data_IF_162675263878
#
_entry.id   IF_162675263878
#
_cell.length_a   1.000
_cell.length_b   1.000
_cell.length_c   1.000
_cell.angle_alpha   90.00
_cell.angle_beta   90.00
_cell.angle_gamma   90.00
#
_symmetry.space_group_name_H-M   'P 1'
#
loop_
_entity.id
_entity.type
_entity.pdbx_description
1 polymer ?
#
# COMPACT_ATOMS: atom_id res chain seq x y z
N UNK A 1 -59.08 -27.83 46.07
CA UNK A 1 -57.75 -27.91 45.68
C UNK A 1 -57.30 -27.29 44.64
N UNK A 2 -58.22 -27.64 43.64
CA UNK A 2 -57.78 -27.27 42.20
C UNK A 2 -57.06 -25.88 41.83
N UNK A 3 -57.86 -25.09 42.53
CA UNK A 3 -58.03 -23.64 42.08
C UNK A 3 -56.43 -22.68 42.61
N UNK A 4 -55.74 -23.61 43.85
CA UNK A 4 -54.33 -22.45 43.94
C UNK A 4 -53.53 -23.45 43.28
N UNK A 5 -53.43 -24.62 42.78
CA UNK A 5 -52.30 -25.21 41.39
C UNK A 5 -52.24 -24.21 40.28
N UNK A 6 -53.30 -23.96 39.51
CA UNK A 6 -53.82 -22.56 38.68
C UNK A 6 -53.07 -21.70 38.85
N UNK A 7 -52.79 -20.72 39.90
CA UNK A 7 -52.36 -19.86 40.32
C UNK A 7 -50.56 -19.25 40.09
N UNK A 8 -50.52 -20.72 41.14
CA UNK A 8 -49.00 -21.06 41.02
C UNK A 8 -48.12 -21.17 39.71
N UNK A 9 -49.03 -21.77 38.88
CA UNK A 9 -48.61 -21.85 37.08
C UNK A 9 -48.13 -21.21 36.45
N UNK A 10 -48.96 -19.89 36.61
CA UNK A 10 -49.75 -18.79 36.03
C UNK A 10 -47.95 -17.56 36.39
N UNK A 11 -47.80 -17.72 37.51
CA UNK A 11 -47.00 -16.82 38.38
C UNK A 11 -45.61 -17.02 37.83
N UNK A 12 -45.58 -18.76 37.60
CA UNK A 12 -44.29 -19.06 37.42
C UNK A 12 -44.22 -18.48 35.82
N UNK A 13 -44.80 -18.95 34.89
CA UNK A 13 -44.74 -18.77 33.50
C UNK A 13 -44.59 -17.07 33.20
N UNK A 14 -45.09 -16.68 33.79
CA UNK A 14 -44.82 -15.22 34.29
C UNK A 14 -43.28 -14.05 34.36
N UNK A 15 -42.97 -15.29 35.52
CA UNK A 15 -41.23 -14.87 35.70
C UNK A 15 -40.82 -15.23 35.16
N UNK A 16 -41.08 -16.08 34.06
CA UNK A 16 -39.84 -16.84 33.04
C UNK A 16 -39.96 -15.50 31.96
N UNK A 17 -41.22 -15.53 31.39
CA UNK A 17 -41.39 -14.76 30.76
C UNK A 17 -40.58 -13.11 31.01
N UNK A 18 -40.63 -12.57 32.14
CA UNK A 18 -40.10 -11.27 32.67
C UNK A 18 -38.69 -11.86 32.95
N UNK A 19 -38.28 -12.57 32.73
CA UNK A 19 -36.53 -13.20 32.93
C UNK A 19 -36.14 -13.33 31.67
N UNK A 20 -36.53 -13.62 30.90
CA UNK A 20 -36.14 -13.91 29.09
C UNK A 20 -36.39 -12.69 28.27
N UNK A 21 -37.63 -11.78 28.75
CA UNK A 21 -37.24 -10.09 28.35
C UNK A 21 -36.05 -9.45 28.72
N UNK A 22 -35.51 -9.77 29.64
CA UNK A 22 -34.15 -8.95 30.33
C UNK A 22 -32.98 -9.77 29.80
N UNK A 23 -32.90 -10.15 29.06
CA UNK A 23 -31.48 -10.91 28.25
C UNK A 23 -32.03 -10.26 27.09
N UNK A 24 -32.50 -9.99 26.37
CA UNK A 24 -32.81 -9.97 25.45
C UNK A 24 -32.24 -8.19 24.40
N UNK A 25 -31.94 -7.76 25.95
CA UNK A 25 -31.37 -6.28 25.11
C UNK A 25 -29.93 -6.30 25.46
N UNK A 26 -29.46 -7.60 24.53
CA UNK A 26 -28.12 -7.60 24.10
C UNK A 26 -28.18 -6.39 23.17
N UNK A 27 -27.75 -4.73 23.07
CA UNK A 27 -27.88 -4.15 22.29
C UNK A 27 -27.04 -4.46 21.48
N UNK A 28 -28.03 -4.79 20.11
CA UNK A 28 -26.86 -4.41 18.59
C UNK A 28 -26.53 -3.00 18.31
N UNK A 29 -25.57 -2.97 19.17
CA UNK A 29 -24.62 -1.42 18.96
C UNK A 29 -24.50 -1.65 17.36
N UNK A 30 -25.93 -0.61 16.63
CA UNK A 30 -25.95 -0.32 15.20
C UNK A 30 -24.60 0.19 14.36
N UNK A 31 -24.36 -0.80 13.37
CA UNK A 31 -22.95 -0.21 12.90
C UNK A 31 -23.37 1.14 12.42
N UNK A 32 -22.24 2.50 12.77
CA UNK A 32 -22.69 3.82 12.25
C UNK A 32 -22.03 4.13 11.37
N UNK A 33 -20.55 3.35 10.94
CA UNK A 33 -20.08 3.62 10.03
C UNK A 33 -18.95 2.57 9.09
N UNK A 34 -19.31 2.69 8.06
CA UNK A 34 -18.37 1.65 7.21
C UNK A 34 -17.17 2.53 6.60
N UNK A 35 -16.47 1.78 6.35
CA UNK A 35 -14.65 1.94 6.49
C UNK A 35 -14.40 1.04 4.74
N UNK A 36 -15.01 1.49 3.65
CA UNK A 36 -13.83 0.25 2.16
C UNK A 36 -12.76 1.34 2.06
N UNK A 37 -11.96 0.14 1.81
CA UNK A 37 -11.03 0.08 1.74
C UNK A 37 -10.69 -0.42 0.65
N UNK A 38 -9.58 0.69 -0.63
CA UNK A 38 -9.80 -0.05 -1.83
C UNK A 38 -7.72 -0.63 -1.95
N UNK A 39 -7.68 -1.26 -2.57
CA UNK A 39 -6.43 -2.12 -2.81
C UNK A 39 -5.98 -2.56 -4.29
N UNK A 40 -5.50 -2.14 -5.42
CA UNK A 40 -4.77 -2.48 -6.70
C UNK A 40 -4.14 -4.11 -7.00
N UNK A 41 -3.33 -4.86 -5.05
CA UNK A 41 -2.94 -5.59 -4.69
C UNK A 41 -4.28 -6.83 -4.52
N UNK A 42 -3.64 -8.21 -4.50
CA UNK A 42 -4.97 -9.23 -4.03
C UNK A 42 -3.55 -10.05 -3.29
N UNK A 43 -2.84 -9.96 -2.90
CA UNK A 43 -2.35 -11.09 -1.78
C UNK A 43 -0.63 -10.71 -1.74
N UNK A 44 -0.13 -9.34 -0.60
CA UNK A 44 0.44 -8.92 -0.38
C UNK A 44 1.12 -8.38 0.98
N UNK A 45 1.61 -7.73 1.39
CA UNK A 45 1.81 -6.84 2.82
C UNK A 45 0.85 -5.83 3.23
N UNK A 46 -0.13 -5.36 2.14
CA UNK A 46 -1.46 -4.67 2.10
C UNK A 46 -2.01 -5.47 2.43
N UNK A 47 -2.49 -6.41 2.13
CA UNK A 47 -3.63 -7.16 2.30
C UNK A 47 -3.79 -8.14 3.53
N UNK A 48 -2.37 -8.04 4.47
CA UNK A 48 -2.43 -8.59 5.73
C UNK A 48 -2.13 -7.85 6.41
N UNK A 49 -1.78 -6.75 6.15
CA UNK A 49 -1.97 -4.88 7.00
C UNK A 49 -3.59 -5.55 7.19
N UNK A 50 -4.29 -5.39 5.99
CA UNK A 50 -5.46 -4.31 5.98
C UNK A 50 -6.53 -5.55 6.80
N UNK A 51 -5.94 -7.00 7.04
CA UNK A 51 -6.45 -8.22 8.10
C UNK A 51 -6.36 -7.36 9.54
N UNK A 52 -5.06 -7.24 9.72
CA UNK A 52 -4.93 -7.43 11.25
C UNK A 52 -5.82 -5.66 11.39
N UNK A 53 -5.72 -4.19 10.62
CA UNK A 53 -6.13 -3.27 10.66
C UNK A 53 -7.97 -3.74 10.87
N UNK A 54 -8.56 -4.29 10.39
CA UNK A 54 -9.80 -4.48 10.21
C UNK A 54 -10.05 -5.34 11.53
N UNK A 55 -9.50 -6.37 11.85
CA UNK A 55 -9.95 -7.01 13.20
C UNK A 55 -9.83 -6.18 14.63
N UNK A 56 -8.87 -5.10 14.80
CA UNK A 56 -8.21 -4.02 15.69
C UNK A 56 -9.56 -3.01 16.10
N UNK A 57 -9.73 -2.59 14.39
CA UNK A 57 -11.09 -1.18 14.25
C UNK A 57 -12.04 -1.89 14.88
N UNK A 58 -12.39 -3.03 14.52
CA UNK A 58 -13.95 -3.89 14.69
C UNK A 58 -14.29 -3.98 16.07
N UNK A 59 -12.80 -4.63 16.67
CA UNK A 59 -13.21 -4.85 18.28
C UNK A 59 -13.00 -3.71 19.15
N UNK A 60 -12.64 -2.79 18.75
CA UNK A 60 -12.20 -1.76 19.61
C UNK A 60 -13.16 -1.00 19.68
N UNK A 61 -13.74 -0.70 18.33
CA UNK A 61 -14.67 0.41 18.06
C UNK A 61 -16.28 -0.39 18.74
N UNK A 62 -16.47 -1.27 19.06
CA UNK A 62 -17.43 -2.54 19.27
C UNK A 62 -18.41 -2.98 18.52
N UNK A 63 -18.20 -2.53 17.23
CA UNK A 63 -18.93 -3.03 15.92
C UNK A 63 -18.98 -1.40 15.24
N UNK A 64 -19.32 -0.32 16.46
CA UNK A 64 -19.55 0.69 15.57
C UNK A 64 -18.86 1.08 14.23
N UNK A 65 -17.55 0.91 13.67
CA UNK A 65 -17.20 0.72 12.24
C UNK A 65 -16.91 -0.40 11.99
N UNK A 66 -17.39 -0.83 11.07
CA UNK A 66 -17.49 -2.32 9.66
C UNK A 66 -16.22 -1.52 8.73
N UNK A 67 -15.09 -2.69 8.90
CA UNK A 67 -14.16 -2.38 7.61
C UNK A 67 -14.31 -3.33 6.57
N UNK A 68 -14.59 -2.94 5.45
CA UNK A 68 -14.83 -3.56 4.04
C UNK A 68 -13.67 -3.68 3.04
N UNK A 69 -12.55 -4.81 2.90
CA UNK A 69 -11.86 -4.67 2.00
C UNK A 69 -12.12 -4.89 0.88
N UNK A 70 -11.14 -4.52 -0.57
CA UNK A 70 -11.98 -4.48 -1.28
C UNK A 70 -10.34 -4.53 -2.46
N UNK A 71 -10.05 -6.35 -2.35
CA UNK A 71 -8.70 -6.18 -3.41
C UNK A 71 -8.93 -6.00 -4.47
N UNK A 72 -7.78 -5.79 -5.33
CA UNK A 72 -7.53 -6.64 -6.57
C UNK A 72 -8.47 -5.10 -7.41
N UNK A 73 -8.74 -3.92 -7.43
CA UNK A 73 -9.03 -2.70 -7.79
C UNK A 73 -10.48 -2.99 -7.76
N UNK A 74 -11.20 -3.77 -7.24
CA UNK A 74 -12.96 -4.15 -6.68
C UNK A 74 -13.60 -2.55 -6.92
N UNK A 75 -13.14 -1.84 -6.41
CA UNK A 75 -13.05 -0.39 -6.39
C UNK A 75 -13.44 0.63 -7.31
N UNK A 76 -12.67 0.50 -8.44
CA UNK A 76 -11.73 0.57 -9.60
C UNK A 76 -10.29 1.04 -10.04
N UNK A 77 -10.21 1.44 -10.88
CA UNK A 77 -8.70 1.57 -10.90
C UNK A 77 -7.92 1.86 -9.98
N UNK A 78 -6.34 2.47 -9.76
CA UNK A 78 -5.57 3.66 -8.91
C UNK A 78 -6.26 5.11 -9.15
N UNK A 79 -6.75 5.58 -10.20
CA UNK A 79 -6.55 7.15 -10.15
C UNK A 79 -8.15 7.08 -9.55
N UNK A 80 -9.21 6.68 -10.70
CA UNK A 80 -10.23 6.38 -9.84
C UNK A 80 -10.61 6.08 -8.18
N UNK A 81 -9.92 5.34 -7.43
CA UNK A 81 -9.88 4.88 -6.37
C UNK A 81 -9.34 5.81 -5.26
N UNK A 82 -8.28 7.18 -5.98
CA UNK A 82 -7.62 8.24 -5.03
C UNK A 82 -8.02 8.98 -5.42
N UNK A 83 -9.19 9.45 -6.74
CA UNK A 83 -10.14 10.54 -6.52
C UNK A 83 -11.42 10.44 -5.74
N UNK A 84 -11.65 8.93 -5.60
CA UNK A 84 -13.05 8.90 -4.86
C UNK A 84 -12.85 9.13 -3.43
N UNK A 85 -11.35 8.51 -2.64
CA UNK A 85 -10.85 9.51 -1.18
C UNK A 85 -11.31 10.68 -1.37
N UNK A 86 -10.83 11.26 -2.49
CA UNK A 86 -10.79 12.79 -2.39
C UNK A 86 -11.79 13.29 -2.50
N UNK A 87 -13.27 13.00 -3.01
CA UNK A 87 -14.27 12.96 -3.31
C UNK A 87 -15.08 12.64 -2.16
N UNK A 88 -14.53 12.09 -1.20
CA UNK A 88 -15.24 10.99 0.26
C UNK A 88 -16.81 9.67 -0.37
N UNK A 89 -16.62 9.07 -1.68
CA UNK A 89 -17.15 8.38 -1.99
C UNK A 89 -16.46 6.82 -1.54
N UNK A 90 -15.07 6.63 -1.39
CA UNK A 90 -14.46 5.67 -0.80
C UNK A 90 -13.93 6.45 0.43
N UNK A 91 -13.64 5.43 1.66
CA UNK A 91 -13.01 5.91 2.54
C UNK A 91 -11.67 6.09 2.81
N UNK A 92 -11.12 5.00 2.13
CA UNK A 92 -9.66 4.78 2.20
C UNK A 92 -8.90 4.29 0.51
N UNK A 93 -8.29 4.26 0.17
CA UNK A 93 -6.75 3.39 -1.15
C UNK A 93 -5.92 3.85 -0.59
N UNK A 94 -5.26 1.83 -0.67
CA UNK A 94 -4.13 1.83 -0.46
C UNK A 94 -3.20 2.20 -1.86
N UNK A 95 -2.97 3.30 -2.94
CA UNK A 95 -2.24 3.28 -3.76
C UNK A 95 -0.59 3.14 -3.96
N UNK A 96 0.25 3.14 -4.78
CA UNK A 96 1.60 3.13 -4.95
C UNK A 96 1.97 4.49 -4.93
N UNK A 97 2.89 4.98 -4.09
CA UNK A 97 2.97 6.82 -3.70
C UNK A 97 3.03 7.76 -5.12
N UNK A 98 3.43 6.92 -6.57
CA UNK A 98 3.77 7.37 -7.24
C UNK A 98 1.96 7.93 -8.03
N UNK A 99 1.06 7.08 -7.39
CA UNK A 99 -0.03 7.53 -8.21
C UNK A 99 -0.85 8.40 -7.60
N UNK A 100 -0.20 9.68 -5.86
CA UNK A 100 -0.58 10.51 -5.44
C UNK A 100 -0.25 12.04 -5.58
N UNK A 101 0.55 11.95 -6.47
CA UNK A 101 0.80 13.37 -7.01
C UNK A 101 0.42 14.25 -7.61
N UNK A 102 -0.70 14.16 -8.18
CA UNK A 102 -1.47 14.69 -8.63
C UNK A 102 -2.46 15.40 -7.74
N UNK A 103 -2.63 15.04 -6.35
CA UNK A 103 -2.77 15.13 -5.15
C UNK A 103 -2.56 15.95 -4.29
N UNK A 104 -0.71 15.58 -4.33
CA UNK A 104 0.35 16.34 -3.75
C UNK A 104 1.47 15.96 -3.77
N UNK A 105 2.52 16.42 -5.15
CA UNK A 105 3.78 16.64 -5.49
C UNK A 105 4.66 16.12 -4.31
N UNK A 106 4.54 16.27 -3.08
CA UNK A 106 5.85 16.20 -2.04
C UNK A 106 5.97 14.66 -2.22
N UNK A 107 4.59 13.36 -2.22
CA UNK A 107 4.48 12.11 -2.17
C UNK A 107 5.55 11.17 -2.94
N UNK A 108 6.45 12.22 -4.06
CA UNK A 108 7.50 11.29 -5.01
C UNK A 108 8.86 11.36 -4.18
N UNK A 109 8.41 11.81 -3.07
CA UNK A 109 10.01 11.55 -2.60
C UNK A 109 9.87 10.27 -1.64
N UNK A 110 9.59 9.56 -1.35
CA UNK A 110 9.22 7.89 -0.83
C UNK A 110 9.19 7.12 -2.50
N UNK A 111 9.57 7.43 -3.42
CA UNK A 111 9.99 6.73 -4.77
C UNK A 111 11.47 7.29 -5.09
N UNK A 112 12.35 7.78 -4.74
CA UNK A 112 13.29 8.61 -4.82
C UNK A 112 14.43 7.02 -4.70
N UNK A 113 15.36 6.96 -5.70
CA UNK A 113 16.00 5.90 -5.64
C UNK A 113 17.70 5.72 -5.19
N UNK A 114 17.72 4.76 -3.98
CA UNK A 114 18.76 5.00 -3.30
C UNK A 114 18.11 5.51 -2.14
N UNK A 115 17.52 5.44 -1.58
CA UNK A 115 17.17 6.30 0.02
C UNK A 115 17.29 5.13 0.38
N UNK A 116 16.68 3.79 0.01
CA UNK A 116 16.89 2.53 1.45
C UNK A 116 17.46 1.54 1.09
N UNK A 117 18.41 0.79 1.96
CA UNK A 117 19.29 -0.28 1.58
C UNK A 117 19.35 -1.31 1.66
N UNK A 118 17.42 -1.52 2.31
CA UNK A 118 16.65 -2.57 2.95
C UNK A 118 15.41 -2.28 3.02
N UNK A 119 14.25 -3.26 3.04
CA UNK A 119 13.08 -2.93 4.00
C UNK A 119 13.01 -2.93 5.02
N UNK A 120 13.68 -3.84 6.09
CA UNK A 120 14.06 -3.27 7.18
C UNK A 120 14.87 -2.13 7.89
N UNK A 121 15.39 -1.19 6.97
CA UNK A 121 15.85 0.06 7.16
C UNK A 121 14.98 0.67 6.25
N UNK A 122 14.16 0.63 5.61
CA UNK A 122 13.43 1.39 5.15
C UNK A 122 12.42 2.06 5.92
N UNK A 123 11.63 0.55 6.78
CA UNK A 123 10.74 0.65 7.59
C UNK A 123 11.34 1.86 8.76
N UNK A 124 12.32 1.66 9.04
CA UNK A 124 12.77 2.85 10.03
C UNK A 124 13.01 3.65 9.65
N UNK A 125 13.03 4.07 8.19
CA UNK A 125 13.47 5.79 8.20
C UNK A 125 11.81 6.27 7.59
N UNK A 126 10.66 5.16 7.43
CA UNK A 126 9.60 5.98 7.41
C UNK A 126 9.32 5.90 8.70
N UNK A 127 9.31 4.68 9.67
CA UNK A 127 9.21 5.27 11.12
C UNK A 127 9.66 6.50 11.98
N UNK A 128 10.49 6.88 11.42
CA UNK A 128 11.11 8.30 12.16
C UNK A 128 10.16 9.48 12.18
N UNK A 129 10.30 9.67 13.72
CA UNK A 129 8.91 10.78 14.06
C UNK A 129 8.80 12.07 13.39
N UNK A 130 10.21 12.41 12.36
CA UNK A 130 9.91 13.47 11.95
C UNK A 130 9.75 13.05 10.28
N UNK A 131 9.73 12.25 9.87
CA UNK A 131 8.91 11.88 8.73
C UNK A 131 8.04 11.46 8.84
N UNK A 132 7.17 10.96 10.33
CA UNK A 132 5.95 10.54 10.10
C UNK A 132 5.11 12.01 10.21
N UNK A 133 5.77 12.87 10.62
CA UNK A 133 4.79 14.19 10.58
C UNK A 133 4.75 15.08 9.45
N UNK A 134 6.24 14.88 8.72
CA UNK A 134 5.96 15.22 7.67
C UNK A 134 5.13 14.44 6.66
N UNK A 135 4.88 13.19 7.05
CA UNK A 135 3.79 12.64 6.12
C UNK A 135 2.70 12.92 6.83
N UNK A 136 2.22 12.93 7.99
CA UNK A 136 0.73 13.54 8.21
C UNK A 136 0.06 14.92 7.45
N UNK A 137 0.79 15.50 7.08
CA UNK A 137 0.91 16.83 6.43
C UNK A 137 0.47 16.91 5.49
N UNK A 138 0.87 15.76 4.43
CA UNK A 138 0.51 15.61 3.23
C UNK A 138 -0.74 15.27 2.76
N UNK A 139 -1.31 16.64 1.67
CA UNK A 139 -2.40 16.74 0.97
C UNK A 139 -3.42 17.01 1.91
N UNK A 140 -3.56 17.48 3.14
CA UNK A 140 -4.08 18.40 3.85
C UNK A 140 -4.96 18.89 3.24
N UNK A 141 -5.11 19.58 1.98
CA UNK A 141 -5.51 20.83 1.57
C UNK A 141 -6.71 19.75 0.45
N UNK A 142 -6.10 19.07 0.32
CA UNK A 142 -6.89 18.18 -0.91
C UNK A 142 -7.97 17.28 -0.48
N UNK A 143 -8.42 17.53 0.60
CA UNK A 143 -9.60 16.48 1.32
C UNK A 143 -9.24 14.63 1.56
N UNK A 144 -7.88 14.64 1.71
CA UNK A 144 -7.41 13.14 2.30
C UNK A 144 -6.29 13.80 3.05
N UNK A 145 -6.31 12.47 4.18
CA UNK A 145 -5.38 12.11 5.27
C UNK A 145 -4.37 10.72 4.86
N UNK A 146 -2.66 11.21 4.96
CA UNK A 146 -2.42 9.84 5.05
C UNK A 146 -2.29 9.51 6.50
N UNK A 147 -2.72 7.88 6.47
CA UNK A 147 -2.72 7.12 7.38
C UNK A 147 -2.12 6.21 7.78
N UNK A 148 -1.30 5.52 6.81
CA UNK A 148 -0.41 4.25 6.93
C UNK A 148 0.90 4.50 5.32
N UNK A 149 2.22 4.18 5.93
CA UNK A 149 3.32 4.28 4.91
C UNK A 149 3.67 3.37 5.19
N UNK A 150 4.16 2.01 4.06
CA UNK A 150 5.18 1.04 4.20
C UNK A 150 5.89 0.76 2.49
N UNK A 151 7.00 0.14 2.91
CA UNK A 151 7.74 -0.77 1.68
C UNK A 151 6.87 -1.73 1.43
N UNK A 152 6.42 -1.80 0.23
CA UNK A 152 5.46 -3.36 -0.07
C UNK A 152 6.40 -4.22 -0.57
N UNK A 153 7.36 -4.18 -1.16
CA UNK A 153 8.86 -4.95 -0.81
C UNK A 153 9.27 -4.21 -2.20
N UNK A 154 11.22 -5.04 -2.38
CA UNK A 154 12.13 -4.93 -3.68
C UNK A 154 11.31 -4.58 -5.02
N UNK A 155 11.76 -3.52 -5.62
CA UNK A 155 11.05 -3.56 -6.81
C UNK A 155 11.70 -4.49 -7.98
N UNK A 156 10.99 -4.99 -8.86
CA UNK A 156 12.00 -6.28 -9.57
C UNK A 156 11.16 -5.66 -11.29
N UNK A 157 12.09 -5.81 -12.01
CA UNK A 157 10.84 -5.52 -13.55
C UNK A 157 10.85 -6.92 -14.51
N UNK A 158 9.53 -7.61 -14.45
CA UNK A 158 9.23 -8.31 -15.55
C UNK A 158 9.46 -7.73 -16.73
N UNK A 159 9.97 -8.80 -17.65
CA UNK A 159 9.90 -8.27 -19.17
C UNK A 159 10.39 -9.30 -19.72
N UNK A 160 10.08 -9.31 -21.51
CA UNK A 160 10.55 -10.61 -22.29
C UNK A 160 11.64 -10.56 -22.52
N UNK A 161 12.64 -9.39 -22.58
CA UNK A 161 13.57 -9.60 -22.66
C UNK A 161 14.39 -9.88 -20.99
N UNK A 162 15.59 -10.13 -20.83
CA UNK A 162 16.31 -10.06 -19.29
C UNK A 162 17.15 -9.07 -19.61
N UNK A 163 16.92 -8.70 -18.69
CA UNK A 163 17.97 -7.34 -17.76
C UNK A 163 19.06 -7.78 -16.74
N UNK A 164 20.25 -7.38 -17.79
CA UNK A 164 21.34 -7.50 -16.79
C UNK A 164 22.19 -6.37 -16.02
N UNK A 165 21.63 -5.12 -17.01
CA UNK A 165 22.08 -4.08 -16.79
C UNK A 165 21.40 -3.15 -17.65
N UNK A 166 22.03 -1.74 -16.74
CA UNK A 166 21.94 -0.09 -17.41
C UNK A 166 21.37 -0.66 -19.15
N UNK A 167 22.16 -0.84 -20.06
CA UNK A 167 22.31 -0.78 -21.61
C UNK A 167 21.46 -1.58 -22.07
N UNK A 168 20.20 -2.67 -21.10
CA UNK A 168 19.47 -3.42 -21.39
C UNK A 168 18.12 -2.65 -21.67
N UNK A 169 17.80 -1.69 -20.98
CA UNK A 169 16.97 -1.01 -20.83
C UNK A 169 16.83 0.21 -22.08
N UNK A 170 17.30 0.32 -22.69
CA UNK A 170 17.61 1.04 -23.62
C UNK A 170 16.70 0.34 -25.16
N UNK A 171 15.39 1.40 -25.36
CA UNK A 171 14.42 1.63 -26.41
C UNK A 171 13.22 0.68 -25.87
N UNK A 172 13.47 0.16 -24.70
CA UNK A 172 12.58 -0.77 -24.06
C UNK A 172 10.94 0.32 -23.45
N UNK A 173 9.97 -0.16 -23.96
CA UNK A 173 8.74 0.11 -23.33
C UNK A 173 8.17 -0.41 -22.05
N UNK A 174 8.56 0.55 -20.98
CA UNK A 174 8.58 0.11 -19.37
C UNK A 174 7.22 1.01 -18.95
N UNK A 175 7.03 -0.02 -18.06
CA UNK A 175 5.44 0.49 -17.40
C UNK A 175 6.29 0.76 -15.66
N UNK A 176 5.42 1.79 -15.35
CA UNK A 176 6.48 2.20 -13.99
C UNK A 176 5.07 2.47 -13.24
N UNK A 177 4.80 2.28 -11.87
CA UNK A 177 3.30 2.05 -11.31
C UNK A 177 3.50 3.97 -10.66
N UNK A 178 3.59 4.72 -11.38
CA UNK A 178 3.14 6.05 -11.18
C UNK A 178 4.16 7.25 -12.11
N UNK A 179 3.41 8.23 -12.27
CA UNK A 179 3.88 9.54 -13.33
C UNK A 179 4.74 10.62 -12.62
N UNK A 180 5.16 10.38 -11.14
CA UNK A 180 6.24 10.98 -10.54
C UNK A 180 7.50 11.25 -11.13
N UNK A 181 8.07 12.47 -11.48
CA UNK A 181 9.45 12.18 -12.02
C UNK A 181 10.35 11.51 -11.06
N UNK A 182 10.39 11.46 -10.06
CA UNK A 182 11.29 10.31 -8.97
C UNK A 182 10.95 9.36 -9.74
N UNK A 183 10.14 8.48 -10.66
CA UNK A 183 10.21 7.72 -11.05
C UNK A 183 10.12 7.15 -12.65
N UNK A 184 9.41 8.34 -13.23
CA UNK A 184 9.75 8.30 -14.62
C UNK A 184 11.31 8.29 -15.27
N UNK A 185 11.72 9.69 -14.72
CA UNK A 185 13.28 9.99 -15.27
C UNK A 185 14.41 9.09 -15.11
N UNK A 186 14.60 8.46 -14.20
CA UNK A 186 15.66 7.20 -13.74
C UNK A 186 15.19 6.03 -15.44
N UNK A 187 14.33 5.75 -15.45
CA UNK A 187 13.88 5.10 -16.61
C UNK A 187 14.23 5.64 -18.03
N UNK A 188 13.96 7.10 -17.95
CA UNK A 188 14.25 7.63 -19.03
C UNK A 188 16.12 8.33 -19.26
N UNK A 189 16.44 8.29 -18.14
CA UNK A 189 18.42 8.39 -18.08
C UNK A 189 18.42 6.98 -18.50
N UNK A 190 17.76 6.10 -18.19
CA UNK A 190 18.74 4.22 -19.11
C UNK A 190 18.01 4.17 -20.50
N UNK A 191 17.93 4.88 -21.20
CA UNK A 191 16.82 4.88 -22.41
C UNK A 191 15.97 3.80 -23.03
N UNK A 192 15.02 4.21 -22.00
CA UNK A 192 13.69 3.46 -21.60
C UNK A 192 12.85 4.79 -21.99
N UNK A 193 11.31 4.14 -22.66
CA UNK A 193 10.04 4.54 -22.63
C UNK A 193 9.49 4.22 -21.53
N UNK A 194 8.96 5.00 -19.99
CA UNK A 194 8.15 4.71 -18.97
C UNK A 194 7.36 4.90 -19.35
N UNK A 195 6.10 4.81 -19.11
CA UNK A 195 4.53 4.46 -19.18
C UNK A 195 4.36 4.26 -18.03
N UNK A 196 3.21 5.19 -17.58
CA UNK A 196 2.35 5.19 -15.88
C UNK A 196 0.92 4.43 -16.83
N UNK A 197 0.92 3.08 -15.69
CA UNK A 197 -0.21 2.65 -16.10
C UNK A 197 -0.53 1.79 -14.73
N UNK A 198 -2.31 1.73 -14.80
CA UNK A 198 -2.62 1.37 -13.17
C UNK A 198 -2.38 0.01 -13.23
N UNK A 199 -2.87 -0.75 -12.50
CA UNK A 199 -1.93 -2.60 -12.45
C UNK A 199 -2.83 -3.35 -12.89
N UNK A 200 -3.94 -2.80 -12.99
CA UNK A 200 -5.19 -4.09 -13.49
C UNK A 200 -4.88 -3.92 -15.27
N UNK A 201 -4.10 -3.25 -15.81
CA UNK A 201 -4.13 -2.89 -17.02
C UNK A 201 -2.72 -3.60 -17.43
N UNK A 202 -1.88 -3.89 -16.93
CA UNK A 202 -0.11 -4.00 -17.14
C UNK A 202 -0.53 -5.42 -17.55
N UNK A 203 -0.79 -6.49 -17.22
CA UNK A 203 -0.79 -7.55 -17.61
C UNK A 203 -1.09 -7.95 -18.77
N UNK A 204 -2.60 -7.32 -19.35
CA UNK A 204 -2.91 -7.08 -20.55
C UNK A 204 -1.96 -6.50 -21.87
N UNK A 205 -1.49 -5.59 -20.65
CA UNK A 205 -0.28 -4.50 -21.78
C UNK A 205 1.05 -5.66 -22.21
N UNK A 206 1.27 -6.14 -20.96
CA UNK A 206 2.41 -6.88 -21.53
C UNK A 206 2.43 -7.76 -22.43
N UNK A 207 1.10 -8.78 -21.95
CA UNK A 207 0.54 -9.88 -22.91
C UNK A 207 0.78 -9.43 -24.36
N UNK A 208 -0.07 -8.57 -24.56
CA UNK A 208 -0.17 -7.36 -26.00
C UNK A 208 1.18 -7.06 -26.62
N UNK A 209 2.40 -7.31 -25.82
CA UNK A 209 3.18 -6.40 -26.28
C UNK A 209 3.09 -4.81 -26.26
N UNK A 210 2.25 -4.10 -25.97
CA UNK A 210 1.87 -2.60 -25.74
C UNK A 210 3.09 -2.31 -24.84
N UNK A 211 3.59 -3.23 -23.69
CA UNK A 211 4.72 -2.84 -23.05
C UNK A 211 5.72 -4.22 -23.24
N UNK A 212 6.86 -3.46 -23.34
CA UNK A 212 8.11 -4.77 -23.13
C UNK A 212 8.54 -5.63 -21.61
N UNK A 213 8.38 -4.20 -20.31
CA UNK A 213 8.17 -4.79 -18.95
C UNK A 213 7.88 -4.04 -18.29
N UNK A 214 7.35 -4.38 -17.16
CA UNK A 214 6.78 -3.93 -15.61
C UNK A 214 7.67 -3.43 -14.73
N UNK A 215 7.55 -2.68 -14.15
CA UNK A 215 8.11 -2.65 -12.35
C UNK A 215 6.95 -3.14 -11.64
N UNK A 216 6.85 -3.48 -10.64
CA UNK A 216 6.18 -3.73 -9.27
C UNK A 216 6.99 -4.64 -8.17
N UNK A 217 6.45 -4.40 -6.76
CA UNK A 217 7.00 -5.51 -5.96
C UNK A 217 6.79 -6.71 -6.71
N UNK A 218 8.08 -7.45 -6.21
CA UNK A 218 8.20 -9.31 -6.28
C UNK A 218 6.79 -10.11 -6.03
N UNK A 219 5.77 -9.72 -4.66
CA UNK A 219 4.86 -10.33 -4.18
C UNK A 219 3.97 -10.11 -5.38
N UNK A 220 3.58 -8.85 -5.55
CA UNK A 220 2.37 -8.42 -6.71
C UNK A 220 2.63 -8.95 -7.85
N UNK A 221 4.08 -8.86 -8.80
CA UNK A 221 4.38 -9.56 -10.12
C UNK A 221 3.63 -11.42 -10.08
N UNK A 222 4.19 -12.03 -8.71
CA UNK A 222 4.04 -13.37 -8.36
C UNK A 222 2.82 -13.76 -8.22
N UNK A 223 1.62 -13.22 -7.25
CA UNK A 223 0.31 -13.00 -7.17
C UNK A 223 -0.25 -12.74 -8.27
N UNK A 224 -0.16 -11.53 -9.16
CA UNK A 224 -0.59 -11.75 -10.34
C UNK A 224 -0.28 -12.99 -11.80
N UNK A 225 0.60 -13.68 -11.45
CA UNK A 225 0.75 -15.03 -12.50
C UNK A 225 1.69 -13.95 -13.63
N UNK A 226 2.77 -13.43 -13.20
CA UNK A 226 3.51 -12.47 -14.89
C UNK A 226 4.11 -13.46 -15.15
N UNK A 227 5.10 -15.03 -14.16
CA UNK A 227 5.77 -15.81 -14.62
C UNK A 227 4.72 -16.08 -15.76
N UNK A 228 3.36 -16.77 -16.09
CA UNK A 228 2.87 -17.18 -17.21
C UNK A 228 3.15 -16.45 -18.53
N UNK A 229 3.54 -15.34 -18.62
CA UNK A 229 3.34 -13.90 -19.55
C UNK A 229 5.03 -13.75 -20.11
N UNK A 230 5.94 -13.50 -19.13
CA UNK A 230 7.50 -13.33 -19.31
C UNK A 230 8.16 -14.09 -18.16
N UNK A 231 9.39 -14.40 -18.63
CA UNK A 231 10.06 -16.13 -17.49
C UNK A 231 11.50 -14.97 -16.42
N UNK A 232 11.91 -13.50 -17.20
CA UNK A 232 12.93 -13.14 -16.90
C UNK A 232 12.02 -11.95 -15.98
N UNK A 233 12.86 -12.00 -14.45
CA UNK A 233 12.42 -11.38 -13.50
C UNK A 233 13.49 -10.66 -13.00
N UNK A 234 13.98 -9.09 -13.32
CA UNK A 234 15.64 -8.60 -12.34
C UNK A 234 15.10 -7.83 -11.12
N UNK A 235 16.19 -8.20 -10.37
CA UNK A 235 16.12 -7.23 -9.48
C UNK A 235 16.66 -5.58 -9.63
N UNK A 236 16.01 -4.72 -9.13
CA UNK A 236 16.47 -3.09 -9.37
C UNK A 236 17.58 -2.38 -8.27
N UNK A 237 18.62 -2.85 -7.98
CA UNK A 237 19.51 -2.27 -7.06
C UNK A 237 18.73 -0.91 -5.92
N UNK A 238 18.82 -1.07 -4.94
CA UNK A 238 18.31 0.61 -4.28
C UNK A 238 16.99 1.01 -4.17
N UNK A 239 16.25 0.36 -5.45
CA UNK A 239 14.59 0.50 -5.27
C UNK A 239 13.99 -0.08 -4.85
N UNK A 240 13.03 0.53 -4.39
CA UNK A 240 11.69 -0.15 -3.20
C UNK A 240 10.57 0.32 -3.51
N UNK A 241 9.32 -0.01 -3.83
CA UNK A 241 7.85 0.37 -3.66
C UNK A 241 7.60 0.83 -2.63
N UNK A 242 7.34 1.49 -2.45
CA UNK A 242 6.48 2.44 -1.22
C UNK A 242 4.59 2.35 -1.37
N UNK A 243 4.30 1.73 -0.75
CA UNK A 243 2.70 2.28 -0.91
C UNK A 243 2.23 3.03 1.09
N UNK A 244 1.32 3.78 0.09
CA UNK A 244 0.48 4.77 1.30
C UNK A 244 -0.75 4.58 1.42
N UNK A 245 -1.46 4.30 2.53
CA UNK A 245 -2.95 4.61 2.99
C UNK A 245 -3.43 5.91 3.18
N UNK A 246 -4.15 6.36 2.14
CA UNK A 246 -4.99 7.75 2.26
C UNK A 246 -6.15 7.22 2.35
N UNK A 247 -6.78 8.04 3.50
CA UNK A 247 -7.93 8.45 4.10
C UNK A 247 -8.86 9.94 3.93
N UNK A 248 -10.21 9.64 3.74
CA UNK A 248 -10.91 10.80 3.56
C UNK A 248 -10.97 11.61 4.59
N UNK A 249 -10.36 13.10 4.80
CA UNK A 249 -10.87 13.27 5.77
C UNK A 249 -11.74 14.35 6.52
N UNK A 250 -12.77 14.25 5.50
CA UNK A 250 -14.12 14.42 6.50
C UNK A 250 -14.83 13.66 6.83
N UNK A 251 -14.76 12.39 6.67
CA UNK A 251 -14.95 10.63 6.67
C UNK A 251 -14.14 10.84 8.00
N UNK A 252 -12.85 10.70 8.41
CA UNK A 252 -12.26 10.64 9.60
C UNK A 252 -12.91 11.31 10.72
N UNK A 253 -12.68 12.72 10.61
CA UNK A 253 -13.27 13.48 10.85
C UNK A 253 -15.11 13.23 11.68
N UNK A 254 -15.87 12.73 11.10
CA UNK A 254 -17.41 12.66 11.44
C UNK A 254 -17.30 11.59 12.17
N UNK A 255 -16.40 10.92 12.46
CA UNK A 255 -16.37 9.96 13.69
C UNK A 255 -15.95 10.07 14.70
N UNK A 256 -16.01 11.39 15.15
CA UNK A 256 -15.32 11.67 16.58
C UNK A 256 -13.83 11.57 17.19
N UNK A 257 -13.78 11.92 17.77
CA UNK A 257 -12.13 11.68 18.76
C UNK A 257 -12.06 10.53 19.53
N UNK A 258 -12.99 9.59 19.87
CA UNK A 258 -12.95 8.69 20.53
C UNK A 258 -12.63 7.47 18.95
N UNK A 259 -13.34 7.51 18.15
CA UNK A 259 -12.99 6.52 17.04
C UNK A 259 -12.25 6.36 16.13
N UNK A 260 -12.53 7.89 15.82
CA UNK A 260 -10.84 8.29 15.34
C UNK A 260 -9.31 8.24 15.63
N UNK A 261 -9.15 8.28 16.91
CA UNK A 261 -7.74 7.42 17.67
C UNK A 261 -8.15 6.47 17.70
N UNK A 262 -9.12 5.18 17.32
CA UNK A 262 -9.05 3.75 17.46
C UNK A 262 -8.67 3.28 16.02
N UNK A 263 -9.04 4.40 14.74
CA UNK A 263 -8.79 3.78 13.64
C UNK A 263 -7.31 4.51 13.43
N UNK A 264 -6.78 5.17 13.97
CA UNK A 264 -5.22 5.81 13.92
C UNK A 264 -4.38 4.66 14.88
N UNK A 265 -4.76 4.52 15.83
CA UNK A 265 -3.64 3.32 16.69
C UNK A 265 -3.85 2.10 15.75
N UNK A 266 -4.75 1.98 15.31
CA UNK A 266 -4.89 0.31 14.84
C UNK A 266 -4.09 0.64 13.39
N UNK A 267 -4.40 1.31 13.04
CA UNK A 267 -3.47 1.71 11.56
C UNK A 267 -1.99 1.60 12.11
N UNK A 268 -1.44 2.12 12.89
CA UNK A 268 0.41 1.96 13.29
C UNK A 268 0.30 0.73 13.88
N UNK A 269 -0.39 0.27 14.83
CA UNK A 269 -0.26 -1.02 15.02
C UNK A 269 0.13 -2.30 13.70
N UNK A 270 -0.53 -1.92 13.08
CA UNK A 270 -1.03 -3.22 12.00
C UNK A 270 0.18 -2.94 11.00
N UNK A 271 1.18 -2.04 11.58
CA UNK A 271 2.24 -1.69 10.80
C UNK A 271 3.36 -2.67 10.84
N UNK A 272 3.09 -3.44 12.16
CA UNK A 272 4.12 -4.35 12.70
C UNK A 272 4.19 -5.40 11.60
N UNK A 273 3.29 -5.79 11.24
CA UNK A 273 3.03 -6.78 9.30
C UNK A 273 4.37 -6.52 8.49
N UNK A 274 4.27 -5.21 8.42
CA UNK A 274 5.42 -5.01 7.11
C UNK A 274 7.08 -5.16 7.63
N UNK A 275 7.45 -5.37 8.58
CA UNK A 275 9.01 -6.15 8.73
C UNK A 275 9.09 -7.43 8.90
N UNK A 276 8.07 -8.04 9.58
CA UNK A 276 8.34 -9.89 9.70
C UNK A 276 8.07 -10.54 8.26
N UNK A 277 6.26 -9.95 8.38
CA UNK A 277 5.97 -11.23 7.09
C UNK A 277 6.20 -10.32 6.01
N UNK A 278 6.41 -9.24 5.55
CA UNK A 278 6.92 -8.39 4.11
C UNK A 278 7.58 -9.07 3.40
N UNK A 279 9.02 -9.19 4.21
CA UNK A 279 10.64 -9.76 4.15
C UNK A 279 10.27 -11.26 3.71
N UNK A 280 9.80 -11.91 4.82
CA UNK A 280 9.41 -13.70 4.47
C UNK A 280 8.39 -13.57 3.19
N UNK A 281 7.61 -12.95 2.90
CA UNK A 281 6.67 -13.01 1.38
C UNK A 281 7.19 -12.23 0.31
N UNK A 282 8.14 -11.55 -0.28
CA UNK A 282 9.46 -11.13 -0.76
C UNK A 282 10.11 -12.49 -1.22
N UNK A 283 10.72 -13.36 -0.51
CA UNK A 283 11.14 -14.65 -0.18
C UNK A 283 10.59 -15.37 -0.89
N UNK A 284 9.06 -15.82 -0.20
CA UNK A 284 8.38 -17.10 -0.80
C UNK A 284 8.13 -16.62 -2.21
N UNK A 285 7.70 -15.07 -2.81
CA UNK A 285 7.40 -14.98 -4.26
C UNK A 285 8.48 -15.30 -5.39
N UNK A 286 10.07 -15.32 -5.00
CA UNK A 286 10.64 -15.73 -5.02
C UNK A 286 10.89 -16.87 -5.70
N UNK A 287 10.70 -17.32 -4.74
CA UNK A 287 11.00 -18.90 -4.89
C UNK A 287 9.62 -19.56 -5.41
N UNK A 288 8.45 -19.14 -5.84
CA UNK A 288 7.24 -19.65 -6.16
C UNK A 288 7.38 -19.34 -8.07
N UNK A 289 7.85 -18.02 -8.43
CA UNK A 289 8.20 -17.78 -9.41
C UNK A 289 9.49 -18.35 -10.11
N UNK A 290 10.73 -18.90 -9.33
CA UNK A 290 11.47 -19.72 -9.98
C UNK A 290 10.86 -21.17 -10.04
N UNK A 291 9.62 -21.70 -9.00
CA UNK A 291 9.33 -22.98 -8.84
C UNK A 291 8.11 -22.98 -10.48
N UNK A 292 7.74 -22.06 -10.66
CA UNK A 292 6.75 -21.89 -12.25
C UNK A 292 7.55 -21.79 -13.13
N UNK A 293 9.12 -21.57 -13.10
CA UNK A 293 9.81 -21.62 -14.21
C UNK A 293 10.52 -20.47 -15.21
N UNK A 294 10.08 -19.69 -13.77
CA UNK A 294 10.66 -18.34 -14.06
C UNK A 294 12.31 -17.89 -13.78
N UNK A 295 12.87 -16.59 -14.19
CA UNK A 295 13.91 -16.83 -13.77
C UNK A 295 14.26 -15.82 -13.13
N UNK A 296 14.62 -15.27 -12.09
CA UNK A 296 15.18 -14.14 -10.92
C UNK A 296 16.64 -13.65 -11.33
N UNK A 297 16.50 -12.44 -11.61
CA UNK A 297 18.10 -12.50 -12.34
C UNK A 297 18.23 -11.03 -11.16
N UNK A 298 20.01 -11.44 -10.93
CA UNK A 298 20.43 -10.26 -9.90
C UNK A 298 21.77 -9.40 -11.03
N UNK A 299 21.56 -8.34 -10.75
CA UNK A 299 22.73 -7.69 -11.95
C UNK A 299 23.96 -7.82 -11.43
N UNK A 300 24.95 -8.22 -12.25
CA UNK A 300 26.44 -8.06 -11.27
C UNK A 300 27.06 -6.79 -10.67
N UNK A 301 27.80 -7.37 -9.99
CA UNK A 301 27.91 -5.99 -8.74
C UNK A 301 28.55 -4.39 -9.61
N UNK A 302 29.18 -4.64 -10.87
CA UNK A 302 29.61 -3.33 -11.52
C UNK A 302 28.45 -2.88 -12.30
N UNK A 303 27.47 -3.62 -12.59
CA UNK A 303 26.34 -2.98 -13.47
C UNK A 303 25.25 -2.96 -12.28
N UNK A 304 25.24 -3.60 -11.49
CA UNK A 304 24.02 -3.13 -10.23
C UNK A 304 24.85 -1.26 -10.07
N UNK A 305 26.03 -1.25 -9.54
CA UNK A 305 26.61 0.09 -9.32
C UNK A 305 26.34 1.34 -10.17
N UNK A 306 26.44 0.73 -11.32
CA UNK A 306 26.51 1.52 -12.85
C UNK A 306 24.97 2.41 -12.88
N UNK A 307 23.91 1.08 -12.58
CA UNK A 307 22.80 1.05 -12.39
C UNK A 307 22.35 2.37 -11.32
N UNK A 308 22.77 2.04 -10.36
CA UNK A 308 22.03 2.96 -9.28
C UNK A 308 22.68 4.41 -9.07
N UNK A 309 23.94 4.39 -9.61
CA UNK A 309 24.55 5.34 -10.33
C UNK A 309 23.76 6.55 -11.11
N UNK A 310 23.05 5.80 -12.30
CA UNK A 310 22.79 6.31 -13.24
C UNK A 310 21.21 6.77 -13.10
N UNK A 311 20.15 5.76 -12.33
CA UNK A 311 19.29 6.45 -11.63
C UNK A 311 18.90 7.25 -11.05
N UNK A 312 20.14 7.75 -10.32
CA UNK A 312 20.39 8.56 -8.92
C UNK A 312 20.67 9.95 -9.39
N UNK A 313 21.22 10.04 -10.58
CA UNK A 313 21.86 11.01 -11.24
C UNK A 313 20.76 12.03 -11.60
N UNK A 314 19.61 11.47 -11.73
CA UNK A 314 18.48 12.73 -12.26
C UNK A 314 17.75 13.38 -10.99
N UNK A 315 18.38 12.82 -9.79
CA UNK A 315 17.71 13.13 -8.62
C UNK A 315 18.13 15.14 -8.60
N UNK A 316 19.01 15.63 -8.91
CA UNK A 316 19.03 17.36 -8.56
C UNK A 316 18.59 18.09 -8.90
N UNK A 317 17.83 18.02 -10.86
CA UNK A 317 17.18 18.74 -11.45
C UNK A 317 15.36 18.71 -11.19
N UNK A 318 15.19 17.38 -10.11
CA UNK A 318 13.87 17.21 -9.57
C UNK A 318 13.52 17.61 -8.33
N UNK A 319 14.68 17.58 -7.70
CA UNK A 319 14.76 18.29 -5.99
C UNK A 319 14.71 19.80 -6.52
N UNK A 320 15.60 20.65 -7.71
CA UNK A 320 15.72 21.89 -7.77
C UNK A 320 14.26 22.55 -8.05
N UNK A 321 13.35 21.83 -8.92
CA UNK A 321 11.87 21.88 -9.64
C UNK A 321 11.08 22.51 -7.81
N UNK A 322 11.63 21.93 -7.13
CA UNK A 322 10.07 21.93 -6.19
C UNK A 322 10.74 22.20 -4.73
N UNK A 323 10.74 23.47 -3.83
CA UNK A 323 11.68 23.83 -3.06
C UNK A 323 11.34 22.41 -1.34
N UNK A 324 9.85 22.33 -1.74
CA UNK A 324 8.96 21.69 -0.42
C UNK A 324 9.72 19.91 -0.94
N UNK A 325 9.40 19.50 -2.13
CA UNK A 325 9.92 18.25 -2.67
C UNK A 325 11.24 17.90 -2.25
N UNK A 326 12.30 19.58 -2.50
CA UNK A 326 13.64 19.25 -1.85
C UNK A 326 13.53 18.81 -0.26
N UNK A 327 13.06 19.57 0.62
CA UNK A 327 12.74 19.73 1.82
C UNK A 327 12.91 18.57 2.83
N UNK A 328 11.71 17.82 1.94
CA UNK A 328 11.04 16.37 2.20
C UNK A 328 12.40 15.05 2.11
N UNK A 329 12.78 15.67 0.81
CA UNK A 329 13.94 14.80 0.01
C UNK A 329 14.80 14.45 1.25
N UNK A 330 15.58 16.10 1.81
CA UNK A 330 16.71 15.83 2.61
C UNK A 330 16.86 15.19 4.11
N UNK A 331 14.89 15.50 4.24
CA UNK A 331 14.53 14.66 5.61
C UNK A 331 14.32 13.50 5.68
N UNK A 332 14.06 12.29 4.87
CA UNK A 332 14.45 11.22 4.52
C UNK A 332 15.96 10.59 4.27
N UNK A 333 17.17 11.34 3.86
CA UNK A 333 17.97 11.73 3.61
C UNK A 333 18.83 11.49 4.85
N UNK A 334 18.59 11.92 5.79
CA UNK A 334 19.04 12.64 7.25
C UNK A 334 18.31 11.62 8.03
N UNK A 335 17.50 11.17 7.55
CA UNK A 335 16.59 9.78 8.73
C UNK A 335 17.21 8.51 7.82
N UNK A 336 17.25 8.24 6.87
CA UNK A 336 18.05 7.08 6.12
C UNK A 336 19.96 7.25 6.67
N UNK A 337 20.16 7.85 6.78
CA UNK A 337 21.65 8.26 7.06
C UNK A 337 21.89 7.70 9.04
N UNK A 338 20.49 8.09 9.51
CA UNK A 338 20.76 7.80 11.05
C UNK A 338 20.39 6.06 10.96
N UNK A 339 19.64 5.85 10.23
CA UNK A 339 19.14 4.38 10.86
C UNK A 339 20.34 3.44 9.81
N UNK A 340 21.29 3.51 9.04
CA UNK A 340 22.35 2.73 8.47
C UNK A 340 23.60 2.36 9.63
#
# INVERSE_FOLDING_TARGET
MHARLGRQILAMAALAMGAAALFATATAQAQQFTMKISSPTVADATAEWAKVFKAGVEARSKGKIKVEYYPGSQLGQIPATVDGVAMGTIEMSIPAVGFLIGLEPRFQVFDAPGLFDSMVHGEKVLGDPDIRKRFADLGAGKGIEPLTIFINGPQMIVSHKAIHGPADFRDQKIRVPGAAPMYVEPFRKLGASPLSIPLGEVLPALQNHTIDGAVAAIAVLTAFKYYDIAKPMTYLPGTFLVAAGIVNRAWMKSLGPELEAIVREESIKAESVYSNWGVDDAKRAADTWQQKGGQVITMAPDQAKQYLADVTSVMPPILAANPQVKADHDALVAAAKKYR
#
